data_IF_485100814235
#
_entry.id   IF_485100814235
#
_cell.length_a   1.000
_cell.length_b   1.000
_cell.length_c   1.000
_cell.angle_alpha   90.00
_cell.angle_beta   90.00
_cell.angle_gamma   90.00
#
_symmetry.space_group_name_H-M   'P 1'
#
loop_
_entity.id
_entity.type
_entity.pdbx_description
1 polymer ?
#
# COMPACT_ATOMS: atom_id res chain seq x y z
N UNK A 1 -3.22 -2.65 -0.01
CA UNK A 1 -2.79 -4.25 -1.13
C UNK A 1 -3.78 -3.74 -2.29
N UNK A 2 -3.02 -3.65 -3.30
CA UNK A 2 -3.22 -3.14 -4.72
C UNK A 2 -3.87 -4.31 -5.39
N UNK A 3 -5.08 -4.58 -5.35
CA UNK A 3 -5.84 -5.61 -5.68
C UNK A 3 -5.39 -5.90 -7.36
N UNK A 4 -5.02 -7.64 -7.44
CA UNK A 4 -4.73 -8.05 -8.54
C UNK A 4 -3.61 -7.75 -9.03
N UNK A 5 -2.39 -6.90 -8.43
CA UNK A 5 -1.34 -6.79 -8.25
C UNK A 5 -0.33 -7.68 -7.27
N UNK A 6 -0.70 -6.49 -6.13
CA UNK A 6 0.11 -7.21 -4.75
C UNK A 6 -0.80 -7.96 -3.80
N UNK A 7 -1.76 -8.63 -4.04
CA UNK A 7 -2.53 -9.28 -3.16
C UNK A 7 -4.06 -9.12 -3.23
N UNK A 8 -5.16 -9.50 -2.40
CA UNK A 8 -6.47 -9.84 -2.60
C UNK A 8 -6.50 -8.95 -1.40
N UNK A 9 -8.16 -8.47 -1.01
CA UNK A 9 -8.95 -7.74 -0.23
C UNK A 9 -9.74 -8.39 0.21
N UNK A 10 -10.26 -8.75 1.70
CA UNK A 10 -11.19 -9.61 1.95
C UNK A 10 -12.01 -9.03 3.21
N UNK A 11 -13.25 -9.40 3.69
CA UNK A 11 -13.77 -9.01 5.11
C UNK A 11 -13.43 -10.15 5.99
N UNK A 12 -12.84 -8.99 7.29
CA UNK A 12 -12.29 -9.89 8.37
C UNK A 12 -13.57 -10.80 9.08
N UNK A 13 -14.59 -9.49 9.05
CA UNK A 13 -16.01 -9.95 9.87
C UNK A 13 -16.94 -10.95 8.90
N UNK A 14 -16.81 -11.15 7.66
CA UNK A 14 -17.13 -12.11 6.97
C UNK A 14 -15.82 -13.63 6.57
N UNK A 15 -16.53 -14.70 7.85
CA UNK A 15 -15.63 -15.85 7.59
C UNK A 15 -15.67 -16.78 5.89
N UNK A 16 -16.68 -16.56 5.39
CA UNK A 16 -16.99 -16.95 4.20
C UNK A 16 -15.92 -16.38 3.18
N UNK A 17 -15.71 -15.15 3.14
CA UNK A 17 -15.07 -14.36 2.39
C UNK A 17 -13.44 -14.43 2.63
N UNK A 18 -13.56 -14.42 4.17
CA UNK A 18 -11.99 -14.61 4.99
C UNK A 18 -11.67 -16.18 4.28
N UNK A 19 -12.48 -17.11 4.22
CA UNK A 19 -12.07 -18.54 3.50
C UNK A 19 -12.16 -18.45 2.28
N UNK A 20 -12.78 -17.60 1.11
CA UNK A 20 -12.54 -17.98 0.23
C UNK A 20 -11.65 -16.92 -0.57
N UNK A 21 -10.92 -15.98 0.06
CA UNK A 21 -9.65 -15.26 0.00
C UNK A 21 -8.38 -16.19 0.39
N UNK A 22 -7.96 -16.91 0.89
CA UNK A 22 -7.44 -18.09 1.37
C UNK A 22 -7.51 -19.41 0.21
N UNK A 23 -8.73 -19.74 0.00
CA UNK A 23 -8.87 -20.94 -1.66
C UNK A 23 -8.12 -19.81 -2.77
N UNK A 24 -8.54 -18.91 -2.82
CA UNK A 24 -7.70 -18.12 -3.67
C UNK A 24 -6.18 -17.94 -3.73
N UNK A 25 -5.79 -17.57 -2.43
CA UNK A 25 -4.09 -17.69 -2.65
C UNK A 25 -3.53 -19.28 -2.85
N UNK A 26 -4.18 -20.23 -2.06
CA UNK A 26 -3.69 -21.22 -2.78
C UNK A 26 -4.01 -21.67 -3.93
N UNK A 27 -4.99 -21.79 -4.62
CA UNK A 27 -5.26 -21.84 -6.07
C UNK A 27 -4.13 -21.21 -7.09
N UNK A 28 -4.09 -19.65 -6.30
CA UNK A 28 -2.81 -18.92 -7.35
C UNK A 28 -1.38 -18.98 -6.49
N UNK A 29 -0.59 -20.31 -5.98
CA UNK A 29 0.15 -20.24 -5.13
C UNK A 29 1.46 -20.00 -5.97
N UNK A 30 1.33 -20.40 -7.22
CA UNK A 30 2.39 -19.60 -8.30
C UNK A 30 2.86 -18.27 -8.66
N UNK A 31 1.74 -17.48 -8.54
CA UNK A 31 1.73 -16.23 -8.53
C UNK A 31 2.48 -15.03 -7.34
N UNK A 32 2.27 -15.44 -6.48
CA UNK A 32 2.58 -15.50 -4.79
C UNK A 32 4.15 -14.81 -5.12
N UNK A 33 5.44 -15.73 -5.79
CA UNK A 33 6.47 -14.74 -5.80
C UNK A 33 6.13 -13.29 -6.44
N UNK A 34 5.76 -13.25 -7.77
CA UNK A 34 5.25 -12.52 -7.98
C UNK A 34 4.78 -11.16 -7.41
N UNK A 35 4.02 -11.66 -6.92
CA UNK A 35 2.94 -10.50 -5.96
C UNK A 35 3.77 -9.72 -4.84
N UNK A 36 4.64 -10.52 -4.37
CA UNK A 36 5.88 -10.20 -3.36
C UNK A 36 6.75 -9.24 -3.95
N UNK A 37 7.09 -9.59 -5.03
CA UNK A 37 8.27 -8.52 -5.71
C UNK A 37 7.33 -7.16 -5.93
N UNK A 38 6.02 -7.63 -6.18
CA UNK A 38 5.36 -6.07 -6.82
C UNK A 38 5.01 -5.35 -5.50
N UNK A 39 4.63 -6.23 -4.30
CA UNK A 39 4.76 -5.43 -3.17
C UNK A 39 6.32 -4.55 -2.60
N UNK A 40 7.33 -5.26 -2.82
CA UNK A 40 8.49 -4.34 -2.45
C UNK A 40 8.58 -3.55 -3.14
N UNK A 41 8.60 -3.10 -4.37
CA UNK A 41 8.21 -2.11 -5.78
C UNK A 41 7.16 -0.87 -5.07
N UNK A 42 6.47 -1.16 -4.29
CA UNK A 42 5.12 -0.51 -4.14
C UNK A 42 5.59 -0.01 -2.63
N UNK A 43 6.21 -0.73 -1.96
CA UNK A 43 6.62 -0.38 -0.35
C UNK A 43 8.22 0.55 -0.59
N UNK A 44 8.92 0.27 -1.74
CA UNK A 44 9.87 0.94 -1.88
C UNK A 44 9.78 2.78 -1.63
N UNK A 45 8.42 2.73 -1.87
CA UNK A 45 8.04 4.27 -2.11
C UNK A 45 7.57 4.93 -0.86
N UNK A 46 7.71 4.03 0.44
CA UNK A 46 7.23 4.40 1.19
C UNK A 46 8.12 4.51 2.09
N UNK A 47 9.21 5.61 2.41
CA UNK A 47 10.22 5.14 3.50
C UNK A 47 10.25 6.27 4.85
N UNK A 48 10.92 6.05 5.36
CA UNK A 48 10.47 7.74 6.12
C UNK A 48 11.46 8.72 5.62
N UNK A 49 12.47 8.99 4.84
CA UNK A 49 12.84 9.82 4.95
C UNK A 49 11.67 10.65 3.45
N UNK A 50 11.13 9.82 2.58
CA UNK A 50 10.02 10.40 1.88
C UNK A 50 8.72 11.19 3.04
N UNK A 51 8.15 10.08 3.58
CA UNK A 51 7.93 10.58 5.05
C UNK A 51 7.91 12.38 5.32
N UNK A 52 9.35 12.03 5.79
CA UNK A 52 9.80 13.44 6.15
C UNK A 52 9.92 14.15 5.11
N UNK A 53 10.03 14.41 4.05
CA UNK A 53 10.56 15.35 2.74
C UNK A 53 8.70 15.50 2.79
N UNK A 54 7.78 15.03 2.53
CA UNK A 54 6.77 14.87 2.43
C UNK A 54 6.17 16.14 3.63
N UNK A 55 6.70 15.99 4.46
CA UNK A 55 6.11 16.78 5.64
C UNK A 55 7.04 18.19 5.50
N UNK A 56 7.89 17.63 5.59
CA UNK A 56 8.21 19.62 5.36
C UNK A 56 7.82 20.26 4.25
N UNK A 57 8.25 19.66 3.34
CA UNK A 57 7.38 20.38 1.65
C UNK A 57 5.88 20.97 2.22
N UNK A 58 5.13 19.91 3.02
CA UNK A 58 4.09 20.74 3.07
C UNK A 58 4.06 22.14 4.43
N UNK A 59 5.08 22.04 5.37
CA UNK A 59 5.00 23.29 6.55
C UNK A 59 5.66 24.14 5.13
N UNK A 60 6.49 23.83 4.29
CA UNK A 60 7.39 25.01 3.31
C UNK A 60 5.76 26.13 3.18
N UNK A 61 5.07 24.82 1.99
CA UNK A 61 4.20 25.55 0.99
C UNK A 61 3.65 26.57 2.46
N UNK A 62 2.88 25.70 3.75
CA UNK A 62 1.92 26.85 4.80
C UNK A 62 2.54 28.01 4.83
N UNK A 63 3.71 28.20 5.17
CA UNK A 63 4.50 29.22 5.17
C UNK A 63 4.59 30.12 4.66
N UNK A 64 4.93 29.99 3.44
CA UNK A 64 5.27 30.76 2.16
C UNK A 64 3.80 31.70 1.62
N UNK A 65 2.05 30.81 2.21
CA UNK A 65 1.01 31.71 1.69
C UNK A 65 0.43 32.60 3.27
N UNK A 66 1.59 31.95 4.49
CA UNK A 66 1.17 32.85 5.58
C UNK A 66 2.01 34.35 5.44
N UNK A 67 3.40 33.98 4.79
CA UNK A 67 4.09 35.13 4.95
C UNK A 67 3.79 36.34 3.51
N UNK A 68 2.95 36.00 2.22
CA UNK A 68 2.39 36.67 1.31
C UNK A 68 0.82 37.24 1.45
N UNK A 69 0.55 36.85 2.87
CA UNK A 69 -0.38 37.70 2.81
C UNK A 69 -0.11 39.18 4.22
#
# INVERSE_FOLDING_TARGET
VHPGENGWVFDPLDSRDTVSCLNKCLSAKEKLPEMGKKSRKIVSNYSPKHAAEAILEACEIAMSHICKS
#
